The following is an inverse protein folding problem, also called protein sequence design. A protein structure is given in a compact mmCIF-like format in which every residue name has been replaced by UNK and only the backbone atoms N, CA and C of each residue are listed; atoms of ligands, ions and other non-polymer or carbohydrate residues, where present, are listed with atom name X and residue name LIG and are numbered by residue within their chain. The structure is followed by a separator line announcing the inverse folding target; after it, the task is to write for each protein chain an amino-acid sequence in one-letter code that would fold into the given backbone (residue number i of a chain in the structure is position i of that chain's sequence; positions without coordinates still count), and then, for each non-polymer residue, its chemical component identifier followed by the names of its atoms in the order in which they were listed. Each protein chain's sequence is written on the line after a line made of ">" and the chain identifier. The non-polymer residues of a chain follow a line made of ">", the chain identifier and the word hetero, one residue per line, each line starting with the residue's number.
data_IF_249180188615
#
_entry.id   IF_249180188615
#
_cell.length_a   1.000
_cell.length_b   1.000
_cell.length_c   1.000
_cell.angle_alpha   90.00
_cell.angle_beta   90.00
_cell.angle_gamma   90.00
#
_symmetry.space_group_name_H-M   'P 1'
#
loop_
_entity.id
_entity.type
_entity.pdbx_description
1 polymer ?
#
# COMPACT_ATOMS: atom_id res chain seq x y z
N UNK A 1 10.41 9.99 0.97
CA UNK A 1 11.44 11.21 1.00
C UNK A 1 12.13 11.47 -0.51
N UNK A 2 11.98 12.84 -0.97
CA UNK A 2 12.09 13.42 -2.04
C UNK A 2 13.72 13.04 -2.79
N UNK A 3 13.72 12.69 -4.49
CA UNK A 3 15.34 13.30 -4.68
C UNK A 3 16.04 14.50 -4.13
N UNK A 4 15.34 15.24 -4.14
CA UNK A 4 16.09 16.91 -3.67
C UNK A 4 16.36 16.98 -1.91
N UNK A 5 15.38 15.69 -1.33
CA UNK A 5 15.20 16.11 -0.14
C UNK A 5 17.20 14.66 0.34
N UNK A 6 17.24 14.28 -0.52
CA UNK A 6 18.02 12.74 -0.28
C UNK A 6 19.65 13.77 -0.93
N UNK A 7 19.47 13.57 -2.23
CA UNK A 7 20.85 15.02 -2.84
C UNK A 7 20.94 16.13 -1.71
N UNK A 8 20.00 16.93 -0.47
CA UNK A 8 20.64 18.06 0.11
C UNK A 8 21.42 17.31 1.09
N UNK A 9 20.45 15.82 2.39
CA UNK A 9 20.96 15.09 3.09
C UNK A 9 22.77 14.41 2.45
N UNK A 10 22.53 14.14 1.64
CA UNK A 10 23.91 13.31 1.31
C UNK A 10 25.31 14.39 0.78
N UNK A 11 24.63 15.63 0.55
CA UNK A 11 25.50 16.50 -0.18
C UNK A 11 26.17 17.22 1.46
N UNK A 12 25.55 16.99 2.13
CA UNK A 12 26.01 17.73 3.45
C UNK A 12 27.22 16.89 3.84
N UNK A 13 27.47 15.24 3.35
CA UNK A 13 28.21 14.51 4.06
C UNK A 13 29.19 14.38 2.96
N UNK A 14 29.44 15.38 2.29
CA UNK A 14 30.53 15.30 1.40
C UNK A 14 30.07 13.89 -0.04
N UNK A 15 29.00 13.47 -0.06
CA UNK A 15 28.55 12.63 -1.12
C UNK A 15 27.76 13.46 -2.44
N UNK A 16 27.35 12.66 -3.24
CA UNK A 16 26.60 13.20 -4.43
C UNK A 16 25.46 11.84 -5.15
N UNK A 17 24.32 12.39 -5.66
CA UNK A 17 23.78 11.21 -6.68
C UNK A 17 24.68 11.50 -7.81
N UNK A 18 24.54 10.38 -8.14
CA UNK A 18 24.86 9.86 -9.01
C UNK A 18 23.95 9.86 -10.22
N UNK A 19 23.17 8.98 -9.94
CA UNK A 19 21.97 8.50 -10.84
C UNK A 19 20.73 8.21 -10.53
N UNK A 20 19.71 7.81 -10.93
CA UNK A 20 18.46 7.61 -10.04
C UNK A 20 17.32 6.41 -11.59
N UNK A 21 17.01 5.65 -10.73
CA UNK A 21 15.97 4.95 -11.58
C UNK A 21 14.57 4.44 -10.80
N UNK A 22 13.06 4.63 -11.80
CA UNK A 22 12.26 4.76 -11.26
C UNK A 22 11.71 3.20 -11.15
N UNK A 23 11.13 2.26 -10.28
CA UNK A 23 10.45 0.85 -10.77
C UNK A 23 9.03 0.97 -9.56
N UNK A 24 8.31 0.04 -10.26
CA UNK A 24 7.02 -0.14 -9.54
C UNK A 24 7.23 -1.58 -7.95
N UNK A 25 8.27 -1.66 -7.32
CA UNK A 25 8.19 -2.33 -6.40
C UNK A 25 7.51 -1.73 -5.32
N UNK A 26 6.96 -2.27 -4.32
CA UNK A 26 5.95 -2.15 -3.51
C UNK A 26 4.90 -0.70 -3.56
N UNK A 27 4.87 -0.45 -4.93
CA UNK A 27 3.99 0.81 -5.01
C UNK A 27 4.18 1.76 -5.84
N UNK A 28 5.74 1.81 -6.24
CA UNK A 28 6.50 2.78 -6.82
C UNK A 28 7.60 2.98 -6.02
N UNK A 29 8.55 3.08 -6.09
CA UNK A 29 9.86 2.95 -5.57
C UNK A 29 11.05 4.35 -6.60
N UNK A 30 11.82 4.63 -5.97
CA UNK A 30 13.10 5.37 -6.19
C UNK A 30 14.70 4.86 -6.09
N UNK A 31 15.18 4.29 -6.64
CA UNK A 31 16.38 3.59 -6.79
C UNK A 31 17.42 5.14 -6.88
N UNK A 32 18.51 5.83 -5.96
CA UNK A 32 19.42 6.61 -6.33
C UNK A 32 20.92 5.46 -6.21
N UNK A 33 21.70 6.09 -7.17
CA UNK A 33 23.17 5.65 -7.07
C UNK A 33 24.02 7.22 -6.71
N UNK A 34 24.69 6.88 -5.25
CA UNK A 34 25.25 7.68 -4.55
C UNK A 34 26.49 7.41 -4.50
N UNK A 35 28.11 8.39 -4.59
CA UNK A 35 29.04 8.19 -4.54
C UNK A 35 29.89 9.81 -3.88
N UNK A 36 31.21 9.08 -3.44
CA UNK A 36 31.95 10.77 -3.22
C UNK A 36 31.69 11.30 -4.02
N UNK A 37 31.78 12.98 -3.75
CA UNK A 37 31.41 14.32 -4.22
C UNK A 37 32.60 14.35 -5.30
N UNK A 38 32.67 14.36 -6.67
CA UNK A 38 33.76 14.26 -7.67
C UNK A 38 34.55 13.65 -7.57
N UNK A 39 34.26 12.25 -6.98
CA UNK A 39 35.07 10.83 -7.53
C UNK A 39 34.31 10.25 -8.53
N UNK A 40 33.33 10.36 -9.55
CA UNK A 40 32.71 9.75 -10.87
C UNK A 40 31.91 11.06 -11.72
N UNK A 41 32.61 10.95 -13.20
CA UNK A 41 32.19 11.51 -13.88
C UNK A 41 30.66 11.24 -14.19
N UNK A 42 29.55 11.89 -14.27
CA UNK A 42 28.26 11.28 -14.43
C UNK A 42 28.48 11.34 -16.03
N UNK A 43 27.35 10.86 -16.64
CA UNK A 43 27.25 10.12 -18.19
C UNK A 43 26.22 11.46 -18.54
N UNK A 44 25.74 11.52 -19.71
CA UNK A 44 24.73 12.10 -20.40
C UNK A 44 23.59 11.64 -19.92
N UNK A 45 23.15 10.24 -20.27
CA UNK A 45 21.88 9.35 -19.40
C UNK A 45 21.47 9.90 -18.01
N UNK A 46 22.66 9.55 -17.48
CA UNK A 46 22.89 9.69 -15.69
C UNK A 46 22.49 11.09 -15.71
N UNK A 47 23.05 12.35 -16.15
CA UNK A 47 22.76 13.49 -15.69
C UNK A 47 20.92 13.80 -16.47
N UNK A 48 20.53 13.10 -17.39
CA UNK A 48 19.35 13.45 -17.88
C UNK A 48 18.56 12.81 -17.29
N UNK A 49 18.46 11.52 -16.24
CA UNK A 49 17.41 10.76 -15.06
C UNK A 49 17.36 11.41 -13.94
N UNK A 50 18.43 12.23 -13.43
CA UNK A 50 18.07 13.11 -12.67
C UNK A 50 17.65 14.53 -12.63
N UNK A 51 17.95 15.37 -13.80
CA UNK A 51 17.25 16.36 -13.93
C UNK A 51 15.33 15.85 -14.30
N UNK A 52 15.41 14.83 -15.13
CA UNK A 52 13.72 14.38 -15.06
C UNK A 52 13.39 13.93 -13.62
N UNK A 53 14.04 13.46 -13.06
CA UNK A 53 13.05 13.27 -11.24
C UNK A 53 13.41 14.94 -10.73
N UNK A 54 14.02 15.68 -11.12
CA UNK A 54 13.65 16.95 -10.59
C UNK A 54 12.61 17.57 -10.73
N UNK A 55 12.66 18.22 -12.39
CA UNK A 55 11.49 18.16 -13.28
C UNK A 55 10.31 17.99 -12.61
N UNK A 56 9.90 16.19 -12.33
CA UNK A 56 9.05 16.13 -11.89
C UNK A 56 8.58 16.23 -10.89
N UNK A 57 9.69 16.46 -9.45
CA UNK A 57 9.37 16.68 -7.80
C UNK A 57 9.05 18.12 -8.17
N UNK A 58 9.65 18.64 -9.30
CA UNK A 58 8.79 20.60 -8.93
C UNK A 58 7.83 20.67 -9.13
N UNK A 59 7.90 20.14 -10.57
CA UNK A 59 5.92 19.87 -11.10
C UNK A 59 5.03 19.22 -10.27
N UNK A 60 5.15 18.05 -9.28
CA UNK A 60 4.40 18.18 -8.48
C UNK A 60 3.81 18.93 -7.03
N UNK A 61 5.00 20.33 -6.80
CA UNK A 61 5.17 20.68 -6.23
C UNK A 61 5.63 20.66 -4.51
N UNK A 62 6.30 19.30 -4.37
CA UNK A 62 6.84 18.65 -3.13
C UNK A 62 7.46 19.66 -2.37
N UNK A 63 7.69 20.47 -2.38
CA UNK A 63 8.56 22.20 -1.78
C UNK A 63 7.79 22.71 -1.27
N UNK A 64 6.27 22.20 -1.38
CA UNK A 64 4.80 23.67 -0.82
C UNK A 64 4.31 23.04 0.07
N UNK A 65 3.51 23.29 1.07
CA UNK A 65 2.40 22.71 1.49
C UNK A 65 1.27 22.16 0.96
N UNK A 66 0.90 22.61 -0.22
CA UNK A 66 -0.76 22.27 -1.01
C UNK A 66 -0.63 20.77 -1.29
N UNK A 67 0.45 20.55 -1.92
CA UNK A 67 0.15 18.55 -2.29
C UNK A 67 -0.23 17.61 -1.17
N UNK A 68 0.63 18.14 0.23
CA UNK A 68 0.43 17.46 1.20
C UNK A 68 -1.00 17.49 2.29
N UNK A 69 -1.55 19.12 1.81
CA UNK A 69 -2.50 19.30 2.28
C UNK A 69 -3.77 19.00 1.15
N UNK A 70 -3.58 18.65 0.01
CA UNK A 70 -4.58 17.57 -0.74
C UNK A 70 -4.44 16.16 -0.49
N UNK A 71 -3.02 15.57 -0.40
CA UNK A 71 -2.74 14.20 0.11
C UNK A 71 -3.37 14.25 1.69
N UNK A 72 -3.72 15.00 2.34
CA UNK A 72 -4.35 14.86 3.96
C UNK A 72 -5.84 14.58 3.75
N UNK A 73 -6.54 15.42 3.10
CA UNK A 73 -8.17 15.20 2.21
C UNK A 73 -8.08 13.84 1.77
N UNK A 74 -7.60 13.46 0.81
CA UNK A 74 -7.52 12.37 0.09
C UNK A 74 -7.61 10.90 1.38
N UNK A 75 -6.98 11.28 2.22
CA UNK A 75 -6.79 9.84 3.20
C UNK A 75 -7.45 10.26 4.25
N UNK A 76 -7.85 11.26 4.58
CA UNK A 76 -9.43 11.39 5.14
C UNK A 76 -10.59 10.80 4.23
N UNK A 77 -11.09 10.92 2.98
CA UNK A 77 -11.72 10.42 2.20
C UNK A 77 -11.83 9.22 1.81
N UNK A 78 -10.42 8.39 1.64
CA UNK A 78 -10.19 7.07 1.51
C UNK A 78 -10.90 6.43 3.19
N UNK A 79 -10.83 7.28 4.24
CA UNK A 79 -10.70 6.34 5.47
C UNK A 79 -12.27 6.55 5.80
N UNK A 80 -12.60 7.87 5.47
CA UNK A 80 -14.25 7.51 5.98
C UNK A 80 -15.16 6.47 4.67
N UNK A 81 -14.86 6.45 3.13
CA UNK A 81 -15.18 5.61 2.33
C UNK A 81 -15.18 4.29 2.58
N UNK A 82 -14.34 3.97 3.39
CA UNK A 82 -13.54 2.78 3.41
C UNK A 82 -14.80 2.29 5.02
N UNK A 83 -14.50 3.02 5.74
CA UNK A 83 -15.21 2.38 7.21
C UNK A 83 -16.71 2.54 6.64
N UNK A 84 -17.59 3.26 5.48
CA UNK A 84 -18.77 3.28 5.24
C UNK A 84 -18.90 1.84 4.88
N UNK A 85 -18.03 2.05 3.79
CA UNK A 85 -18.54 0.45 2.80
C UNK A 85 -18.23 -1.02 3.47
N UNK A 86 -17.51 -1.18 4.54
CA UNK A 86 -17.06 -2.41 5.38
C UNK A 86 -17.97 -2.21 6.41
N UNK A 87 -18.95 -0.90 6.84
CA UNK A 87 -20.05 -1.37 8.18
C UNK A 87 -21.29 -1.36 7.11
N UNK A 88 -21.60 -0.99 5.95
CA UNK A 88 -22.90 -1.68 5.09
C UNK A 88 -22.71 -2.66 4.75
N UNK A 89 -21.24 -3.71 4.31
CA UNK A 89 -21.29 -5.04 4.02
C UNK A 89 -21.55 -5.85 5.57
N UNK A 90 -20.95 -5.32 6.53
CA UNK A 90 -21.28 -5.94 7.46
C UNK A 90 -23.12 -6.21 8.10
N UNK A 91 -23.74 -4.72 8.24
CA UNK A 91 -24.78 -4.63 8.48
C UNK A 91 -25.73 -4.88 7.22
N UNK A 92 -25.29 -5.58 5.82
CA UNK A 92 -26.01 -6.89 5.32
C UNK A 92 -26.17 -8.23 5.83
N UNK A 93 -25.15 -8.78 6.63
CA UNK A 93 -25.13 -10.03 7.19
C UNK A 93 -23.90 -10.55 6.31
N UNK A 94 -23.32 -10.04 5.72
CA UNK A 94 -22.07 -10.41 5.19
C UNK A 94 -20.27 -10.46 5.33
N UNK A 95 -19.46 -11.65 5.40
CA UNK A 95 -18.50 -11.59 6.32
C UNK A 95 -17.33 -11.35 5.53
N UNK A 96 -16.82 -10.41 5.61
CA UNK A 96 -15.10 -9.65 5.72
C UNK A 96 -14.03 -10.75 6.45
N UNK A 97 -13.43 -11.07 5.47
CA UNK A 97 -12.23 -11.26 6.21
C UNK A 97 -10.96 -10.59 5.19
N UNK A 98 -9.74 -10.11 6.08
CA UNK A 98 -8.70 -9.43 5.66
C UNK A 98 -8.00 -10.38 4.72
N UNK A 99 -7.69 -9.92 3.65
CA UNK A 99 -6.91 -10.74 2.63
C UNK A 99 -5.14 -10.02 2.08
N UNK A 100 -4.16 -10.75 3.39
CA UNK A 100 -3.20 -10.38 3.66
C UNK A 100 -2.64 -9.41 5.18
N UNK A 101 -2.05 -9.91 5.85
CA UNK A 101 -2.12 -9.26 7.04
C UNK A 101 -0.97 -8.99 7.31
N UNK A 102 -0.57 -7.55 6.43
CA UNK A 102 0.94 -7.03 6.36
C UNK A 102 0.72 -5.33 7.41
N UNK A 103 2.43 -4.96 7.53
CA UNK A 103 2.06 -4.19 8.17
C UNK A 103 2.01 -2.48 7.60
N UNK A 104 1.99 -2.69 6.14
CA UNK A 104 1.18 -1.49 5.63
C UNK A 104 -0.25 -1.20 5.65
N UNK A 105 -1.12 -2.72 5.94
CA UNK A 105 -2.40 -2.92 5.63
C UNK A 105 -2.90 -2.60 7.36
N UNK A 106 -2.17 -3.22 8.25
CA UNK A 106 -2.89 -2.44 9.90
C UNK A 106 -2.56 -1.04 10.09
N UNK A 107 -2.15 -0.11 9.38
CA UNK A 107 -2.16 1.12 9.65
C UNK A 107 -3.19 1.39 8.83
N UNK A 108 -3.48 1.27 7.75
CA UNK A 108 -4.98 1.43 7.13
C UNK A 108 -6.17 0.91 8.25
N UNK A 109 -6.09 -0.28 8.84
CA UNK A 109 -7.14 -0.79 9.80
C UNK A 109 -6.94 -0.50 11.05
N UNK A 110 -5.95 0.02 11.63
CA UNK A 110 -5.94 1.09 13.16
C UNK A 110 -6.36 2.59 12.43
N UNK A 111 -6.29 3.80 11.57
CA UNK A 111 -6.64 4.59 11.12
C UNK A 111 -7.98 4.97 10.63
N UNK A 112 -8.57 3.49 10.28
CA UNK A 112 -10.01 3.66 9.58
C UNK A 112 -10.87 3.12 11.37
N UNK A 113 -10.31 2.67 12.12
CA UNK A 113 -10.75 1.92 13.16
C UNK A 113 -11.69 0.56 13.05
N UNK A 114 -10.71 -0.28 11.89
CA UNK A 114 -11.21 -1.99 11.51
C UNK A 114 -10.65 -2.63 11.99
N UNK A 115 -11.11 -3.18 12.90
CA UNK A 115 -11.59 -4.12 13.72
C UNK A 115 -12.00 -5.56 14.08
N UNK A 116 -11.72 -6.53 14.73
CA UNK A 116 -12.29 -7.87 15.01
C UNK A 116 -13.99 -7.92 14.70
N UNK A 117 -14.65 -6.77 15.01
CA UNK A 117 -16.09 -6.59 15.27
C UNK A 117 -16.41 -6.05 14.00
N UNK A 118 -15.50 -5.82 12.68
CA UNK A 118 -16.05 -5.80 11.47
C UNK A 118 -15.71 -6.55 10.52
N UNK A 119 -14.28 -7.44 10.47
CA UNK A 119 -13.50 -7.95 9.88
C UNK A 119 -13.15 -9.76 10.35
N UNK A 120 -14.02 -10.40 10.31
CA UNK A 120 -13.73 -11.35 11.10
C UNK A 120 -12.09 -12.28 11.28
N UNK A 121 -11.46 -12.09 10.22
CA UNK A 121 -9.64 -12.98 10.25
C UNK A 121 -9.34 -12.03 9.40
N UNK A 122 -7.88 -12.36 9.31
CA UNK A 122 -7.23 -12.19 8.33
C UNK A 122 -6.40 -13.13 7.74
N UNK A 123 -6.95 -13.74 6.24
CA UNK A 123 -6.10 -14.40 5.78
C UNK A 123 -4.24 -14.30 5.34
N UNK A 124 -3.73 -15.26 5.74
CA UNK A 124 -1.84 -15.03 5.44
C UNK A 124 -1.19 -16.21 5.01
N UNK A 125 -0.41 -15.50 4.30
CA UNK A 125 0.45 -17.28 3.51
C UNK A 125 1.24 -17.51 4.01
N UNK A 126 2.17 -16.23 5.40
CA UNK A 126 2.77 -16.67 6.09
C UNK A 126 2.87 -17.43 7.39
N UNK A 127 3.23 -18.58 7.58
CA UNK A 127 2.57 -19.85 8.73
C UNK A 127 3.12 -18.96 9.96
N UNK A 128 4.51 -17.73 10.21
CA UNK A 128 4.74 -17.28 11.04
C UNK A 128 3.78 -16.69 11.84
N UNK A 129 2.95 -16.16 11.21
CA UNK A 129 1.62 -15.57 11.67
C UNK A 129 0.45 -15.93 11.92
N UNK A 130 0.43 -17.10 11.37
CA UNK A 130 -1.39 -17.71 11.75
C UNK A 130 -0.84 -18.44 13.96
N UNK A 131 -2.46 -18.31 13.99
CA UNK A 131 -2.84 -17.82 15.25
C UNK A 131 -2.07 -16.80 16.49
N UNK A 132 -1.89 -15.82 15.50
CA UNK A 132 -1.81 -14.40 16.22
C UNK A 132 -2.70 -13.60 15.97
N UNK A 133 -2.66 -12.32 16.21
CA UNK A 133 -3.74 -11.05 15.74
C UNK A 133 -3.33 -9.90 15.47
N UNK A 134 -3.65 -8.86 14.34
CA UNK A 134 -3.08 -8.06 14.61
C UNK A 134 -3.05 -6.72 15.44
N UNK A 135 -2.12 -6.22 15.48
CA UNK A 135 -1.87 -5.23 16.23
C UNK A 135 -2.57 -4.16 16.81
N UNK A 136 -3.29 -3.79 18.08
CA UNK A 136 -4.41 -3.00 17.99
C UNK A 136 -5.66 -3.28 17.00
N UNK A 137 -5.99 -3.60 16.58
CA UNK A 137 -7.17 -3.97 15.61
C UNK A 137 -7.77 -5.69 16.19
N UNK A 138 -7.25 -6.38 17.04
CA UNK A 138 -7.20 -7.64 17.23
C UNK A 138 -7.63 -8.68 16.53
N UNK A 139 -7.38 -8.69 14.95
CA UNK A 139 -8.23 -9.68 13.79
C UNK A 139 -7.28 -10.77 14.06
N UNK A 140 -7.89 -12.05 14.47
CA UNK A 140 -7.24 -13.13 14.21
C UNK A 140 -6.32 -13.47 12.98
N UNK A 141 -5.40 -13.81 12.67
CA UNK A 141 -4.97 -13.88 11.81
C UNK A 141 -4.28 -16.01 11.46
N UNK A 142 -5.20 -16.11 10.09
CA UNK A 142 -5.68 -17.64 9.60
C UNK A 142 -4.42 -17.56 8.57
N UNK A 143 -4.48 -19.11 8.00
CA UNK A 143 -4.15 -19.50 6.85
C UNK A 143 -4.98 -19.07 6.04
N UNK A 144 -4.64 -19.06 4.49
CA UNK A 144 -5.88 -18.58 3.50
C UNK A 144 -6.76 -19.75 2.90
N UNK A 145 -5.88 -21.02 3.54
CA UNK A 145 -6.96 -22.31 3.59
C UNK A 145 -7.87 -22.25 4.19
N UNK A 146 -7.96 -22.20 5.96
CA UNK A 146 -8.65 -21.46 6.48
C UNK A 146 -9.91 -20.92 6.09
N UNK A 147 -9.28 -19.68 5.80
CA UNK A 147 -10.19 -18.26 5.58
C UNK A 147 -11.07 -19.05 4.53
N UNK A 148 -10.39 -19.86 3.36
CA UNK A 148 -11.35 -20.34 2.34
C UNK A 148 -12.86 -21.05 2.86
N UNK A 149 -12.08 -22.03 3.66
CA UNK A 149 -12.84 -23.18 4.22
C UNK A 149 -14.26 -22.11 5.11
N UNK A 150 -14.09 -20.99 5.91
CA UNK A 150 -15.34 -19.66 6.44
C UNK A 150 -15.97 -19.36 4.91
N UNK A 151 -15.27 -19.96 4.00
CA UNK A 151 -16.14 -18.80 3.05
C UNK A 151 -16.83 -17.43 2.85
N UNK A 152 -15.52 -16.77 3.04
CA UNK A 152 -16.17 -15.20 3.40
C UNK A 152 -17.07 -14.78 2.22
N UNK A 153 -17.93 -13.41 2.50
CA UNK A 153 -18.30 -12.91 1.48
C UNK A 153 -17.46 -11.82 0.46
N UNK A 154 -16.64 -11.32 1.07
CA UNK A 154 -15.27 -10.48 1.33
C UNK A 154 -13.93 -10.64 1.38
N UNK A 155 -13.04 -10.59 0.81
CA UNK A 155 -11.67 -10.08 0.99
C UNK A 155 -11.09 -8.39 0.98
N UNK A 156 -10.90 -8.06 1.87
CA UNK A 156 -9.96 -6.38 1.98
C UNK A 156 -8.89 -6.85 1.84
N UNK A 157 -8.35 -6.53 0.42
CA UNK A 157 -6.98 -6.87 -0.14
C UNK A 157 -6.53 -5.64 0.49
N UNK A 158 -5.04 -5.49 1.53
CA UNK A 158 -4.33 -4.96 2.53
C UNK A 158 -3.37 -4.82 2.12
N UNK A 159 -2.39 -6.03 1.09
CA UNK A 159 -1.19 -5.85 0.33
C UNK A 159 -2.25 -4.91 -1.40
N UNK A 160 -2.60 -4.24 -1.29
CA UNK A 160 -3.64 -3.58 -2.58
C UNK A 160 -2.58 -3.96 -3.88
N UNK A 161 -1.21 -3.83 -3.71
CA UNK A 161 -0.11 -3.53 -5.28
C UNK A 161 -0.58 -5.34 -5.62
N UNK A 162 -0.38 -6.37 -4.90
CA UNK A 162 -0.85 -7.57 -5.02
C UNK A 162 -1.99 -7.95 -5.60
N UNK A 163 -2.51 -6.96 -5.73
CA UNK A 163 -4.29 -7.11 -6.19
C UNK A 163 -4.52 -8.14 -7.03
N UNK A 164 -3.64 -7.99 -8.50
CA UNK A 164 -3.68 -8.82 -9.66
C UNK A 164 -3.80 -10.04 -9.46
N UNK A 165 -2.44 -10.28 -8.46
CA UNK A 165 -1.91 -11.89 -8.58
C UNK A 165 -3.45 -12.39 -7.42
N UNK A 166 -3.91 -11.69 -6.65
CA UNK A 166 -4.89 -11.94 -5.75
C UNK A 166 -6.40 -12.64 -6.00
N UNK A 167 -6.44 -11.44 -7.20
CA UNK A 167 -7.67 -11.95 -8.53
C UNK A 167 -7.46 -12.82 -9.08
N UNK A 168 -6.15 -13.09 -9.34
CA UNK A 168 -5.66 -14.18 -10.57
C UNK A 168 -5.86 -15.87 -9.26
N UNK A 169 -5.29 -15.37 -8.28
CA UNK A 169 -5.13 -16.42 -7.28
C UNK A 169 -6.33 -17.02 -6.51
N UNK A 170 -7.70 -16.23 -6.42
CA UNK A 170 -9.01 -16.10 -5.98
C UNK A 170 -9.55 -17.07 -6.84
N UNK A 171 -10.04 -17.09 -8.08
CA UNK A 171 -10.73 -17.31 -8.83
C UNK A 171 -12.03 -17.90 -8.73
N UNK A 172 -11.62 -19.23 -7.55
CA UNK A 172 -12.95 -19.86 -7.22
C UNK A 172 -13.69 -19.48 -6.33
N UNK A 173 -13.01 -18.50 -5.33
CA UNK A 173 -13.77 -17.37 -4.73
C UNK A 173 -14.57 -16.39 -5.33
N UNK A 174 -14.38 -15.47 -6.42
CA UNK A 174 -14.69 -14.76 -7.61
C UNK A 174 -15.78 -15.48 -8.10
N UNK A 175 -15.67 -16.64 -8.39
CA UNK A 175 -16.33 -17.97 -9.27
C UNK A 175 -18.05 -18.13 -8.46
N UNK A 176 -17.66 -17.92 -7.10
CA UNK A 176 -18.71 -18.11 -6.43
C UNK A 176 -19.31 -17.30 -5.86
N UNK A 177 -19.23 -16.01 -6.14
CA UNK A 177 -19.59 -14.61 -6.41
C UNK A 177 -18.80 -13.98 -5.15
N UNK A 178 -17.72 -14.40 -4.37
CA UNK A 178 -16.74 -13.69 -3.73
C UNK A 178 -16.41 -11.96 -4.29
N UNK A 179 -16.24 -10.98 -3.64
CA UNK A 179 -15.38 -9.72 -4.28
C UNK A 179 -13.94 -9.13 -3.38
N UNK A 180 -13.63 -8.13 -3.97
CA UNK A 180 -12.59 -7.62 -3.39
C UNK A 180 -12.91 -6.47 -2.82
N UNK A 181 -12.67 -6.35 -1.79
CA UNK A 181 -12.78 -4.36 -0.80
C UNK A 181 -10.95 -3.96 -1.63
N UNK A 182 -10.91 -2.92 -2.14
CA UNK A 182 -10.08 -2.45 -2.37
C UNK A 182 -9.59 -1.30 -1.97
N UNK A 183 -8.66 -0.78 -0.57
CA UNK A 183 -8.66 0.61 0.13
C UNK A 183 -7.93 1.00 -0.60
N UNK A 184 -7.18 1.26 -1.95
CA UNK A 184 -6.89 2.55 -1.92
C UNK A 184 -6.11 2.24 -3.59
N UNK A 185 -5.74 3.41 -4.31
CA UNK A 185 -6.09 4.60 -4.14
C UNK A 185 -7.70 5.24 -3.99
N UNK A 186 -8.17 4.49 -4.26
CA UNK A 186 -9.80 4.39 -4.18
C UNK A 186 -10.16 3.67 -3.31
N UNK A 187 -11.15 3.67 -2.66
CA UNK A 187 -11.98 2.50 -1.88
C UNK A 187 -13.14 2.07 -2.99
N UNK A 188 -12.76 0.77 -3.80
CA UNK A 188 -13.79 0.16 -5.15
C UNK A 188 -14.06 -1.60 -4.08
N UNK A 189 -14.85 -1.86 -4.75
CA UNK A 189 -15.73 -3.32 -5.03
C UNK A 189 -15.39 -3.91 -5.91
N UNK A 190 -14.53 -4.83 -6.01
CA UNK A 190 -14.08 -5.52 -7.18
C UNK A 190 -14.87 -6.97 -7.26
N UNK A 191 -16.13 -6.68 -8.52
CA UNK A 191 -17.19 -7.85 -8.36
C UNK A 191 -16.51 -9.23 -8.96
N UNK A 192 -17.16 -10.26 -9.28
CA UNK A 192 -16.88 -11.83 -9.71
C UNK A 192 -17.34 -11.10 -11.41
#
# INVERSE_FOLDING_TARGET
>A
MTPRTIERLVGEEGLEVLSAELNDINGGSIRLFIGHKGRHERSAEQSQALQDLRVREFEMGLDSPEPYETFRRNVERVREDLIVTCRQIRDEGKTIHVYGASTKGNTILQYAGIDSSIVAAAADRNPDKWGSETIGTKIPIISEEESRAMNPDYYLALPWHFLDEFVERERDFRDRGGKFIVPLPEVRVLGG
#
